data_IF_819847884443
#
_entry.id   IF_819847884443
#
_cell.length_a   1.000
_cell.length_b   1.000
_cell.length_c   1.000
_cell.angle_alpha   90.00
_cell.angle_beta   90.00
_cell.angle_gamma   90.00
#
_symmetry.space_group_name_H-M   'P 1'
#
loop_
_entity.id
_entity.type
_entity.pdbx_description
1 polymer ?
#
# COMPACT_ATOMS: atom_id res chain seq x y z
N UNK A 1 24.96 -9.38 2.39
CA UNK A 1 24.01 -8.04 3.11
C UNK A 1 22.87 -8.73 3.21
N UNK A 2 22.73 -8.79 4.15
CA UNK A 2 21.27 -9.46 4.97
C UNK A 2 20.21 -8.96 4.74
N UNK A 3 19.21 -9.98 4.09
CA UNK A 3 17.52 -9.47 3.70
C UNK A 3 17.44 -9.68 4.94
N UNK A 4 17.27 -8.69 6.51
CA UNK A 4 16.57 -8.73 7.16
C UNK A 4 15.80 -7.71 7.59
N UNK A 5 14.46 -8.28 6.93
CA UNK A 5 13.60 -7.51 7.58
C UNK A 5 12.44 -8.47 6.75
N UNK A 6 10.72 -8.33 7.24
CA UNK A 6 9.50 -9.25 6.90
C UNK A 6 9.37 -9.15 5.20
N UNK A 7 10.11 -8.17 4.61
CA UNK A 7 9.90 -7.77 3.52
C UNK A 7 10.89 -9.24 1.96
N UNK A 8 9.71 -9.73 0.85
CA UNK A 8 8.38 -9.30 1.07
C UNK A 8 7.41 -10.18 1.54
N UNK A 9 7.08 -8.97 1.78
CA UNK A 9 5.35 -8.90 2.70
C UNK A 9 4.54 -9.68 1.79
N UNK A 10 3.60 -10.50 1.75
CA UNK A 10 2.43 -11.01 1.21
C UNK A 10 1.42 -10.77 2.52
N UNK A 11 0.33 -9.80 2.00
CA UNK A 11 -1.05 -9.59 2.54
C UNK A 11 -2.45 -10.10 1.66
N UNK A 12 -3.58 -10.19 1.90
CA UNK A 12 -4.54 -9.77 0.97
C UNK A 12 -5.65 -9.87 1.92
N UNK A 13 -6.70 -9.15 1.65
CA UNK A 13 -7.90 -8.17 2.08
C UNK A 13 -9.10 -7.77 1.02
N UNK A 14 -10.21 -7.98 1.72
CA UNK A 14 -11.25 -7.14 1.27
C UNK A 14 -11.63 -5.80 1.43
N UNK A 15 -11.59 -5.26 0.17
CA UNK A 15 -11.01 -3.67 0.07
C UNK A 15 -12.14 -3.31 0.80
N UNK A 16 -12.31 -2.37 2.16
CA UNK A 16 -13.77 -1.65 2.79
C UNK A 16 -13.54 -0.28 2.82
N UNK A 17 -14.46 0.57 2.92
CA UNK A 17 -14.25 2.05 3.20
C UNK A 17 -13.77 2.58 4.10
N UNK A 18 -12.82 3.06 3.89
CA UNK A 18 -11.93 3.93 4.71
C UNK A 18 -13.09 4.92 5.28
N UNK A 19 -12.37 6.34 6.57
CA UNK A 19 -13.31 7.70 6.75
C UNK A 19 -12.87 8.48 5.82
N UNK A 20 -13.10 8.68 4.71
CA UNK A 20 -13.44 9.68 3.66
C UNK A 20 -12.67 10.82 3.48
N UNK A 21 -11.47 10.52 3.92
CA UNK A 21 -10.61 11.86 4.39
C UNK A 21 -10.21 12.24 2.49
N UNK A 22 -10.90 12.39 1.54
CA UNK A 22 -11.23 12.92 0.50
C UNK A 22 -9.79 12.56 -0.52
N UNK A 23 -8.95 11.56 -0.34
CA UNK A 23 -7.86 10.99 -0.93
C UNK A 23 -8.21 10.91 -2.82
N UNK A 24 -9.32 10.50 -3.14
CA UNK A 24 -9.97 10.57 -4.18
C UNK A 24 -10.38 11.81 -4.85
N UNK A 25 -10.63 12.79 -3.76
CA UNK A 25 -10.64 14.39 -4.46
C UNK A 25 -9.28 15.24 -5.02
N UNK A 26 -7.98 14.29 -4.15
CA UNK A 26 -6.95 14.39 -4.56
C UNK A 26 -6.54 13.86 -5.59
N UNK A 27 -7.22 13.07 -6.20
CA UNK A 27 -6.76 12.31 -7.29
C UNK A 27 -5.62 10.58 -7.16
N UNK A 28 -5.73 11.07 -5.72
CA UNK A 28 -4.73 9.76 -5.26
C UNK A 28 -5.60 8.59 -4.28
N UNK A 29 -6.48 7.82 -5.19
CA UNK A 29 -7.60 7.18 -4.23
C UNK A 29 -6.75 6.18 -3.67
N UNK A 30 -6.89 5.82 -2.05
CA UNK A 30 -6.70 4.81 -1.18
C UNK A 30 -7.57 3.52 -1.15
N UNK A 31 -7.28 2.19 -1.36
CA UNK A 31 -7.96 1.40 -1.13
C UNK A 31 -7.40 0.42 0.67
N UNK A 32 -8.75 0.28 1.39
CA UNK A 32 -8.73 0.15 2.98
C UNK A 32 -8.73 -1.26 2.94
N UNK A 33 -7.70 -1.86 4.54
CA UNK A 33 -8.10 -3.11 5.05
C UNK A 33 -8.79 -3.30 5.86
N UNK A 34 -9.31 -4.63 5.89
CA UNK A 34 -10.15 -4.62 7.34
C UNK A 34 -9.07 -4.75 8.70
N UNK A 35 -9.70 -4.42 9.84
CA UNK A 35 -8.56 -4.36 10.76
C UNK A 35 -7.65 -5.92 11.33
N UNK A 36 -8.81 -7.46 10.90
CA UNK A 36 -7.77 -8.17 11.13
C UNK A 36 -6.77 -8.91 10.34
N UNK A 37 -6.36 -7.99 9.18
CA UNK A 37 -5.74 -8.09 8.39
C UNK A 37 -4.25 -7.11 8.99
N UNK A 38 -4.18 -5.92 9.37
CA UNK A 38 -3.54 -5.26 9.80
C UNK A 38 -2.80 -5.08 11.24
N UNK A 39 -3.64 -6.37 12.04
CA UNK A 39 -3.23 -7.07 12.99
C UNK A 39 -2.19 -7.81 12.46
N UNK A 40 -2.30 -8.61 11.63
CA UNK A 40 -1.19 -9.98 11.41
C UNK A 40 -0.19 -8.93 10.12
N UNK A 41 0.15 -7.92 10.26
CA UNK A 41 1.45 -7.29 10.29
C UNK A 41 2.43 -7.76 11.05
N UNK A 42 3.89 -8.28 10.65
CA UNK A 42 4.77 -8.62 11.73
C UNK A 42 5.51 -7.02 12.02
N UNK A 43 5.68 -7.68 13.20
CA UNK A 43 6.21 -6.47 14.25
C UNK A 43 7.34 -5.53 13.98
N UNK A 44 8.44 -6.01 13.14
CA UNK A 44 9.29 -5.36 12.42
C UNK A 44 8.66 -4.33 11.27
N UNK A 45 7.57 -4.54 10.62
CA UNK A 45 7.08 -3.57 9.36
C UNK A 45 6.73 -2.52 10.67
N UNK A 46 7.17 -1.14 10.40
CA UNK A 46 7.13 -0.07 11.22
C UNK A 46 5.86 0.57 10.44
N UNK A 47 5.73 1.67 11.10
CA UNK A 47 4.69 3.03 10.41
C UNK A 47 5.45 3.99 9.26
N UNK A 48 4.71 3.88 7.84
CA UNK A 48 5.44 5.09 7.50
C UNK A 48 4.96 4.50 6.12
N UNK A 49 5.43 4.75 4.48
CA UNK A 49 5.14 4.41 3.66
C UNK A 49 5.97 3.30 3.00
N UNK A 50 5.54 2.49 1.76
CA UNK A 50 6.01 1.55 1.19
C UNK A 50 5.59 1.58 -0.12
N UNK A 51 6.21 0.42 -0.88
CA UNK A 51 6.12 0.31 -2.39
C UNK A 51 6.33 -1.10 -2.36
N UNK A 52 5.42 -1.35 -3.45
CA UNK A 52 5.06 -2.97 -4.29
C UNK A 52 4.32 -3.16 -5.59
N UNK A 53 3.78 -4.36 -5.12
CA UNK A 53 2.90 -4.75 -6.13
C UNK A 53 0.99 -5.32 -5.37
N UNK A 54 0.34 -4.17 -6.43
CA UNK A 54 -1.22 -5.23 -6.06
C UNK A 54 -2.00 -5.78 -7.03
N UNK A 55 -2.80 -6.65 -6.54
CA UNK A 55 -3.54 -7.30 -7.93
C UNK A 55 -5.01 -7.40 -6.86
N UNK A 56 -6.19 -7.15 -8.07
CA UNK A 56 -7.22 -6.25 -7.54
C UNK A 56 -8.52 -7.94 -8.39
N UNK A 57 -8.76 -8.57 -7.53
CA UNK A 57 -9.49 -9.84 -8.06
C UNK A 57 -8.68 -10.68 -8.99
N UNK A 58 -9.03 -11.09 -9.93
CA UNK A 58 -8.17 -11.99 -11.14
C UNK A 58 -7.99 -11.01 -12.08
N UNK A 59 -7.79 -9.50 -11.98
CA UNK A 59 -6.95 -8.67 -12.68
C UNK A 59 -5.39 -8.90 -12.81
N UNK A 60 -4.96 -7.81 -13.30
CA UNK A 60 -3.24 -7.40 -14.15
C UNK A 60 -3.12 -7.01 -12.44
N UNK A 61 -1.66 -7.41 -12.23
CA UNK A 61 -0.66 -6.87 -11.12
C UNK A 61 -0.25 -5.58 -11.79
N UNK A 62 -0.36 -4.70 -10.42
CA UNK A 62 -0.12 -3.33 -10.46
C UNK A 62 0.78 -3.12 -9.89
N UNK A 63 1.94 -1.67 -10.47
CA UNK A 63 2.72 -0.89 -8.89
C UNK A 63 2.03 -0.51 -8.02
N UNK A 64 2.15 -0.20 -6.59
CA UNK A 64 1.60 0.29 -5.46
C UNK A 64 2.88 1.35 -4.73
N UNK A 65 2.03 1.82 -4.05
CA UNK A 65 2.36 2.60 -2.76
C UNK A 65 1.67 2.04 -1.32
N UNK A 66 1.92 2.20 -0.35
CA UNK A 66 1.54 1.81 1.16
C UNK A 66 2.00 2.96 2.02
N UNK A 67 0.85 3.33 2.70
CA UNK A 67 0.81 3.94 3.81
C UNK A 67 0.22 3.09 5.24
N UNK A 68 1.14 2.79 5.98
CA UNK A 68 1.02 2.26 7.42
C UNK A 68 1.33 3.09 8.44
N UNK A 69 0.55 3.55 8.98
CA UNK A 69 0.06 4.76 10.06
C UNK A 69 -0.56 4.14 11.57
N UNK A 70 -0.78 5.05 12.23
CA UNK A 70 -1.67 4.81 13.47
C UNK A 70 -3.21 5.47 13.05
N UNK A 71 -4.21 4.51 13.49
CA UNK A 71 -5.25 5.03 13.24
C UNK A 71 -6.02 6.04 14.74
N UNK A 72 -6.01 7.42 14.39
CA UNK A 72 -6.58 8.24 15.46
C UNK A 72 -8.19 7.87 16.25
N UNK A 73 -8.98 6.97 15.22
CA UNK A 73 -10.08 7.03 15.67
C UNK A 73 -10.10 6.04 16.74
N UNK A 74 -9.05 4.92 16.89
CA UNK A 74 -8.67 4.14 17.89
C UNK A 74 -7.98 4.53 18.97
N UNK A 75 -7.92 5.89 19.23
CA UNK A 75 -6.86 6.14 19.84
C UNK A 75 -5.21 6.04 19.94
N UNK A 76 -4.79 6.08 18.38
CA UNK A 76 -3.16 5.34 18.51
C UNK A 76 -3.23 4.03 18.60
N UNK A 77 -4.26 3.01 19.25
CA UNK A 77 -3.51 1.53 19.09
C UNK A 77 -3.69 0.72 18.54
N UNK A 78 -4.14 0.87 17.39
CA UNK A 78 -4.88 -0.05 16.16
C UNK A 78 -3.92 0.84 14.95
N UNK A 79 -2.90 -0.27 14.27
CA UNK A 79 -2.51 0.07 12.97
C UNK A 79 -3.85 0.08 11.70
N UNK A 80 -3.59 1.20 10.85
CA UNK A 80 -4.18 1.02 9.71
C UNK A 80 -3.24 1.20 8.33
N UNK A 81 -3.86 0.23 7.27
CA UNK A 81 -3.04 -0.18 6.43
C UNK A 81 -4.02 0.51 4.80
N UNK A 82 -3.49 1.71 4.37
CA UNK A 82 -3.87 2.20 2.97
C UNK A 82 -3.33 2.13 1.58
N UNK A 83 -3.37 1.07 0.24
CA UNK A 83 -3.03 1.13 -0.30
C UNK A 83 -3.44 2.14 -1.77
N UNK A 84 -2.28 2.61 -2.06
CA UNK A 84 -2.83 3.03 -3.61
C UNK A 84 -2.41 2.64 -5.00
N UNK A 85 -2.92 1.99 -5.75
CA UNK A 85 -2.82 1.45 -6.86
C UNK A 85 -2.48 2.36 -8.14
N UNK A 86 -1.35 2.27 -8.49
CA UNK A 86 -0.84 2.98 -10.16
C UNK A 86 -1.42 2.52 -10.82
N UNK A 87 -2.68 2.52 -11.12
CA UNK A 87 -3.44 2.16 -11.92
C UNK A 87 -5.11 3.12 -12.24
N UNK A 88 -5.34 3.59 -13.38
CA UNK A 88 -6.51 3.83 -13.27
C UNK A 88 -7.77 3.21 -13.53
N UNK A 89 -8.94 3.22 -12.63
CA UNK A 89 -9.38 2.18 -12.17
C UNK A 89 -11.01 2.73 -13.28
N UNK A 90 -11.68 1.94 -13.63
CA UNK A 90 -12.74 2.68 -14.24
C UNK A 90 -14.23 2.99 -13.48
N UNK A 91 -13.71 2.13 -12.06
CA UNK A 91 -14.83 2.14 -10.80
C UNK A 91 -14.26 1.69 -9.81
N UNK A 92 -15.08 2.23 -8.19
CA UNK A 92 -14.74 1.73 -7.06
C UNK A 92 -14.28 0.13 -7.37
N UNK A 93 -13.74 -0.47 -6.75
CA UNK A 93 -13.93 -2.37 -6.32
C UNK A 93 -13.81 -2.08 -4.48
N UNK A 94 -14.69 -1.69 -4.01
CA UNK A 94 -15.39 -1.98 -2.76
C UNK A 94 -15.23 -3.44 -2.79
N UNK A 95 -15.59 -4.52 -1.72
CA UNK A 95 -15.47 -5.70 -1.62
C UNK A 95 -14.95 -6.51 -2.30
N UNK A 96 -13.84 -6.02 -3.16
CA UNK A 96 -12.71 -6.85 -3.86
C UNK A 96 -11.92 -7.63 -2.87
N UNK A 97 -11.49 -8.57 -3.35
CA UNK A 97 -10.06 -9.06 -2.90
C UNK A 97 -8.58 -8.62 -3.54
N UNK A 98 -8.04 -7.59 -2.73
CA UNK A 98 -6.86 -6.88 -2.59
C UNK A 98 -5.78 -7.86 -2.42
N UNK A 99 -4.91 -8.20 -3.02
CA UNK A 99 -4.08 -8.61 -2.83
C UNK A 99 -2.73 -7.87 -3.24
N UNK A 100 -1.41 -8.37 -2.09
CA UNK A 100 -0.30 -7.05 -2.50
C UNK A 100 0.72 -7.76 -1.75
N UNK A 101 1.96 -7.37 -2.39
CA UNK A 101 3.22 -8.11 -1.85
C UNK A 101 4.11 -6.46 -1.69
N UNK A 102 4.68 -6.06 -0.67
CA UNK A 102 5.24 -5.22 -0.01
C UNK A 102 6.98 -5.51 -0.67
N UNK A 103 7.22 -5.16 -1.14
CA UNK A 103 8.75 -5.03 -1.46
C UNK A 103 9.91 -4.20 -0.87
N UNK A 104 9.43 -2.87 -0.45
CA UNK A 104 10.53 -1.64 -0.09
C UNK A 104 9.98 -0.82 0.48
N UNK A 105 10.66 -0.22 1.81
CA UNK A 105 10.12 0.88 2.53
C UNK A 105 11.02 1.98 1.89
N UNK A 106 9.94 3.19 2.01
CA UNK A 106 10.17 4.64 1.28
C UNK A 106 10.89 5.50 2.27
N UNK A 107 10.09 5.87 3.03
CA UNK A 107 10.29 6.78 4.19
C UNK A 107 9.47 6.89 5.40
N UNK A 108 9.41 7.64 6.72
CA UNK A 108 8.64 7.38 7.88
C UNK A 108 7.36 8.73 7.74
N UNK A 109 6.58 8.05 8.42
CA UNK A 109 5.53 9.10 8.61
C UNK A 109 5.63 10.31 8.55
N UNK A 110 5.41 11.13 7.72
CA UNK A 110 5.16 13.12 8.01
C UNK A 110 3.90 13.68 8.38
N UNK A 111 4.00 14.81 9.15
CA UNK A 111 2.87 15.46 9.49
C UNK A 111 3.63 16.71 8.10
N UNK A 112 2.16 17.22 7.35
CA UNK A 112 2.17 18.00 6.60
C UNK A 112 1.54 19.39 7.16
N UNK A 113 1.78 20.72 6.62
CA UNK A 113 1.70 22.07 6.75
C UNK A 113 0.61 22.11 6.28
N UNK A 114 0.21 21.77 4.71
CA UNK A 114 -0.36 21.98 3.79
C UNK A 114 -1.07 20.83 2.82
N UNK A 115 -1.98 20.89 2.40
CA UNK A 115 -2.42 20.08 1.30
C UNK A 115 -1.24 19.93 0.08
N UNK A 116 -1.07 21.05 -0.24
CA UNK A 116 0.29 20.88 -1.31
C UNK A 116 1.80 20.23 -0.96
N UNK A 117 1.75 20.40 0.40
CA UNK A 117 2.91 19.47 1.03
C UNK A 117 2.57 18.28 0.80
N UNK A 118 1.19 17.45 1.00
CA UNK A 118 1.12 16.01 1.32
C UNK A 118 1.03 15.47 -0.44
N UNK A 119 0.30 16.40 -0.97
CA UNK A 119 0.38 15.79 -2.46
C UNK A 119 1.55 15.64 -3.19
N UNK A 120 2.52 16.84 -2.67
CA UNK A 120 3.59 16.69 -3.70
C UNK A 120 5.02 15.39 -2.71
N UNK A 121 4.81 15.08 -1.28
CA UNK A 121 4.83 14.15 -0.97
C UNK A 121 4.54 12.78 -1.74
N UNK A 122 3.50 12.92 -1.60
CA UNK A 122 3.17 11.16 -2.21
C UNK A 122 3.45 11.16 -3.88
N UNK A 123 3.13 12.14 -4.70
CA UNK A 123 4.07 12.36 -6.01
C UNK A 123 5.23 11.46 -5.91
N UNK A 124 6.26 12.20 -5.28
CA UNK A 124 7.45 11.92 -4.70
C UNK A 124 7.66 10.23 -4.54
N UNK A 125 6.40 9.88 -3.88
CA UNK A 125 6.57 8.62 -3.46
C UNK A 125 6.20 7.14 -4.20
N UNK A 126 5.30 7.79 -5.05
CA UNK A 126 5.02 7.45 -6.55
C UNK A 126 5.98 7.33 -7.32
N UNK A 127 7.03 8.38 -7.59
CA UNK A 127 7.85 8.24 -8.59
C UNK A 127 8.66 7.42 -7.93
N UNK A 128 9.50 7.11 -6.88
CA UNK A 128 10.16 6.57 -5.87
C UNK A 128 9.72 4.91 -6.44
N UNK A 129 8.50 4.68 -6.01
CA UNK A 129 7.86 3.07 -6.73
C UNK A 129 8.06 2.82 -7.94
N UNK A 130 7.74 3.81 -9.06
CA UNK A 130 7.80 3.44 -10.48
C UNK A 130 9.42 3.38 -10.43
N UNK A 131 10.21 4.21 -10.28
CA UNK A 131 11.81 3.93 -10.75
C UNK A 131 12.45 2.15 -9.67
N UNK A 132 12.14 1.83 -8.71
CA UNK A 132 12.22 0.79 -8.20
C UNK A 132 11.70 0.03 -8.22
N UNK A 133 10.58 -0.60 -8.73
CA UNK A 133 10.02 -1.71 -9.65
C UNK A 133 10.48 -1.97 -10.43
N UNK A 134 11.16 -2.38 -10.90
CA UNK A 134 11.63 -2.80 -12.29
C UNK A 134 11.37 -4.51 -12.08
N UNK A 135 10.73 -5.10 -12.62
CA UNK A 135 10.35 -6.62 -12.70
C UNK A 135 11.07 -7.01 -13.31
N UNK A 136 12.70 -7.86 -13.31
CA UNK A 136 13.04 -8.62 -13.17
C UNK A 136 12.59 -10.06 -13.60
N UNK A 137 13.24 -11.25 -13.98
CA UNK A 137 12.09 -12.39 -14.22
C UNK A 137 12.12 -13.10 -12.74
N UNK A 138 12.79 -12.75 -11.72
CA UNK A 138 12.55 -13.41 -10.03
C UNK A 138 11.46 -13.22 -9.73
N UNK A 139 11.29 -11.67 -9.40
CA UNK A 139 10.21 -10.70 -8.98
C UNK A 139 9.07 -11.38 -9.50
N UNK A 140 9.09 -11.78 -10.92
CA UNK A 140 7.67 -11.94 -11.57
C UNK A 140 7.48 -13.58 -11.37
N UNK A 141 8.18 -14.31 -11.37
CA UNK A 141 8.14 -15.79 -10.58
C UNK A 141 7.52 -16.03 -9.30
N UNK A 142 8.14 -15.06 -8.18
CA UNK A 142 7.66 -14.98 -6.95
C UNK A 142 6.14 -14.50 -6.84
N UNK A 143 6.09 -13.39 -7.73
CA UNK A 143 4.84 -12.53 -7.82
C UNK A 143 3.76 -13.48 -8.59
N UNK A 144 3.84 -14.46 -9.27
CA UNK A 144 3.37 -15.46 -10.32
C UNK A 144 2.97 -16.60 -8.86
N UNK A 145 3.73 -17.31 -8.26
CA UNK A 145 3.46 -17.55 -7.16
C UNK A 145 2.60 -17.60 -5.81
N UNK A 146 2.34 -16.35 -5.98
CA UNK A 146 1.58 -15.78 -4.83
C UNK A 146 0.23 -15.32 -5.07
N UNK A 147 0.31 -14.74 -6.30
CA UNK A 147 -0.99 -14.26 -6.76
C UNK A 147 -1.84 -14.84 -7.73
N UNK A 148 -1.29 -16.26 -7.98
CA UNK A 148 -1.87 -17.26 -8.53
C UNK A 148 -2.94 -18.42 -7.89
#
# INVERSE_FOLDING_TARGET
MEPDGSLPYFTRGTVVRGFGRGSKDLGIPTANYPEEVVERLPLDIKCGVYYGWAKVDNGPVHKMVMSIGWNPQYQNTKKSMETHILHDFPEDFYGADLQVCITGFIRDEMKFKSLDELISAIKSDINIAQEKLSLDNKEKEELSNHFN
#
